data_IF_317075309613
#
_entry.id   IF_317075309613
#
_cell.length_a   1.000
_cell.length_b   1.000
_cell.length_c   1.000
_cell.angle_alpha   90.00
_cell.angle_beta   90.00
_cell.angle_gamma   90.00
#
_symmetry.space_group_name_H-M   'P 1'
#
loop_
_entity.id
_entity.type
_entity.pdbx_description
1 polymer ?
#
# COMPACT_ATOMS: atom_id res chain seq x y z
N UNK A 1 -30.39 10.20 -2.03
CA UNK A 1 -29.47 9.03 -0.72
C UNK A 1 -28.32 9.95 -0.70
N UNK A 2 -27.63 9.91 0.31
CA UNK A 2 -26.53 10.21 0.49
C UNK A 2 -25.97 9.09 0.28
N UNK A 3 -24.53 9.46 -0.94
CA UNK A 3 -23.41 8.82 -2.04
C UNK A 3 -22.81 8.17 -0.58
N UNK A 4 -22.78 6.98 -0.10
CA UNK A 4 -22.26 6.70 0.88
C UNK A 4 -20.26 6.79 -0.19
N UNK A 5 -19.60 7.44 1.08
CA UNK A 5 -17.95 7.33 0.43
C UNK A 5 -17.80 6.06 0.35
N UNK A 6 -16.60 5.73 -0.96
CA UNK A 6 -16.66 4.31 -1.80
C UNK A 6 -15.62 3.89 -0.22
N UNK A 7 -15.60 2.52 0.06
CA UNK A 7 -15.07 1.79 0.90
C UNK A 7 -12.96 2.39 0.85
N UNK A 8 -12.28 2.44 -0.60
CA UNK A 8 -10.95 3.25 -0.04
C UNK A 8 -10.90 4.40 0.07
N UNK A 9 -11.91 5.98 -0.22
CA UNK A 9 -11.88 6.54 0.61
C UNK A 9 -11.72 6.63 1.89
N UNK A 10 -13.03 5.73 2.87
CA UNK A 10 -12.81 5.95 4.18
C UNK A 10 -11.90 5.43 4.77
N UNK A 11 -11.19 4.18 3.85
CA UNK A 11 -10.03 3.40 4.55
C UNK A 11 -8.91 4.80 4.37
N UNK A 12 -8.79 5.54 3.32
CA UNK A 12 -7.20 6.42 3.10
C UNK A 12 -7.65 7.99 4.62
N UNK A 13 -9.25 7.87 4.50
CA UNK A 13 -9.45 9.29 5.69
C UNK A 13 -9.65 8.83 6.91
N UNK A 14 -9.58 7.39 7.23
CA UNK A 14 -9.70 7.31 8.49
C UNK A 14 -8.75 7.71 9.68
N UNK A 15 -9.62 8.30 11.19
CA UNK A 15 -8.56 8.63 12.23
C UNK A 15 -7.52 7.87 12.86
N UNK A 16 -6.78 8.23 13.43
CA UNK A 16 -5.83 7.87 13.74
C UNK A 16 -6.44 6.37 14.84
N UNK A 17 -7.19 6.24 15.58
CA UNK A 17 -7.76 5.50 16.38
C UNK A 17 -8.48 4.30 15.65
N UNK A 18 -9.19 4.75 14.37
CA UNK A 18 -9.69 3.68 13.74
C UNK A 18 -8.72 2.90 12.62
N UNK A 19 -7.17 3.67 12.58
CA UNK A 19 -6.60 2.87 11.52
C UNK A 19 -6.03 1.44 12.24
N UNK A 20 -5.86 1.74 13.37
CA UNK A 20 -5.24 0.86 14.61
C UNK A 20 -6.40 -0.59 14.01
N UNK A 21 -7.55 -0.02 14.12
CA UNK A 21 -8.64 -1.44 14.37
C UNK A 21 -8.58 -1.95 12.60
N UNK A 22 -8.25 -0.79 11.22
CA UNK A 22 -8.28 -1.24 10.19
C UNK A 22 -7.23 -2.43 9.96
N UNK A 23 -5.73 -2.03 10.70
CA UNK A 23 -4.84 -2.30 10.44
C UNK A 23 -5.17 -4.23 10.84
N UNK A 24 -5.45 -4.48 12.24
CA UNK A 24 -5.75 -5.54 12.36
C UNK A 24 -6.78 -6.48 11.85
N UNK A 25 -7.55 -5.56 11.28
CA UNK A 25 -8.75 -6.36 10.75
C UNK A 25 -8.28 -6.97 9.44
N UNK A 26 -7.37 -6.17 8.62
CA UNK A 26 -6.57 -6.46 7.57
C UNK A 26 -6.08 -7.46 7.33
N UNK A 27 -5.21 -8.25 8.57
CA UNK A 27 -4.10 -8.94 9.01
C UNK A 27 -5.25 -10.29 9.40
N UNK A 28 -6.58 -9.64 9.58
CA UNK A 28 -7.44 -11.17 10.03
C UNK A 28 -8.01 -11.73 9.37
N UNK A 29 -7.46 -12.97 8.96
CA UNK A 29 -8.30 -14.01 7.77
C UNK A 29 -9.15 -14.89 9.08
N UNK A 30 -10.61 -14.10 8.57
CA UNK A 30 -11.74 -15.11 9.71
C UNK A 30 -11.94 -16.74 8.85
N UNK A 31 -11.87 -17.69 9.86
CA UNK A 31 -12.38 -18.61 9.38
C UNK A 31 -13.96 -18.98 8.74
N UNK A 32 -14.66 -17.81 8.57
CA UNK A 32 -15.64 -17.33 7.85
C UNK A 32 -15.25 -16.54 6.82
N UNK A 33 -14.43 -16.43 5.69
CA UNK A 33 -14.35 -15.24 4.61
C UNK A 33 -15.39 -16.06 4.07
N UNK A 34 -16.58 -15.53 4.72
CA UNK A 34 -17.86 -15.98 3.01
C UNK A 34 -17.81 -14.95 2.18
N UNK A 35 -17.09 -15.24 1.12
CA UNK A 35 -17.47 -14.52 -0.04
C UNK A 35 -18.37 -14.35 -0.42
N UNK A 36 -19.61 -14.00 -0.09
CA UNK A 36 -21.07 -14.00 -0.77
C UNK A 36 -20.89 -14.56 -2.10
N UNK A 37 -22.49 -15.16 -1.94
CA UNK A 37 -22.67 -16.27 -3.20
C UNK A 37 -22.72 -16.13 -4.74
N UNK A 38 -22.13 -14.70 -4.70
CA UNK A 38 -22.02 -13.53 -6.15
C UNK A 38 -20.78 -13.06 -6.23
N UNK A 39 -19.50 -13.77 -5.81
CA UNK A 39 -18.39 -13.21 -6.50
C UNK A 39 -17.61 -14.23 -6.86
N UNK A 40 -17.11 -14.75 -8.34
CA UNK A 40 -16.20 -15.88 -9.08
C UNK A 40 -14.94 -15.45 -9.27
N UNK A 41 -14.79 -14.12 -9.41
CA UNK A 41 -13.46 -13.65 -9.91
C UNK A 41 -12.73 -13.19 -8.80
N UNK A 42 -12.81 -12.15 -7.77
CA UNK A 42 -12.01 -12.11 -6.58
C UNK A 42 -11.74 -13.42 -6.20
N UNK A 43 -12.32 -14.32 -5.94
CA UNK A 43 -12.26 -15.68 -5.39
C UNK A 43 -10.90 -16.05 -6.20
N UNK A 44 -10.87 -16.06 -7.38
CA UNK A 44 -9.53 -16.77 -8.68
C UNK A 44 -8.20 -15.76 -8.33
N UNK A 45 -8.63 -14.72 -8.07
CA UNK A 45 -7.47 -13.65 -7.68
C UNK A 45 -6.88 -14.05 -6.03
N UNK A 46 -7.52 -14.36 -5.39
CA UNK A 46 -6.76 -14.75 -3.77
C UNK A 46 -7.02 -15.94 -3.43
N UNK A 47 -8.24 -17.08 -3.72
CA UNK A 47 -7.93 -18.68 -3.69
C UNK A 47 -6.87 -18.84 -3.63
N UNK A 48 -5.53 -18.75 -4.58
CA UNK A 48 -4.68 -20.11 -4.70
C UNK A 48 -3.25 -19.54 -3.50
N UNK A 49 -3.88 -18.53 -3.21
CA UNK A 49 -2.84 -17.69 -2.54
C UNK A 49 -2.28 -18.17 -0.97
N UNK A 50 -1.45 -18.20 -0.66
CA UNK A 50 -0.90 -18.50 1.05
C UNK A 50 -1.61 -17.26 1.40
N UNK A 51 -2.34 -18.05 2.88
CA UNK A 51 -3.01 -16.77 3.92
C UNK A 51 -2.43 -15.77 4.37
N UNK A 52 -1.27 -16.11 4.45
CA UNK A 52 -0.26 -14.72 4.99
C UNK A 52 -0.19 -13.81 3.66
N UNK A 53 0.43 -14.63 2.31
CA UNK A 53 0.06 -13.25 1.69
C UNK A 53 -0.90 -12.80 1.43
N UNK A 54 -2.09 -13.49 1.77
CA UNK A 54 -3.55 -12.53 1.64
C UNK A 54 -3.60 -11.51 2.54
N UNK A 55 -3.22 -11.91 3.99
CA UNK A 55 -3.42 -10.94 4.53
C UNK A 55 -2.06 -9.66 4.65
N UNK A 56 -1.14 -10.16 4.30
CA UNK A 56 0.32 -9.18 3.58
C UNK A 56 -0.23 -8.46 2.93
N UNK A 57 -0.85 -9.01 1.97
CA UNK A 57 -1.76 -8.00 0.97
C UNK A 57 -2.76 -7.39 1.27
N UNK A 58 -3.49 -7.59 2.09
CA UNK A 58 -4.26 -6.53 2.69
C UNK A 58 -3.50 -5.67 3.04
N UNK A 59 -2.57 -5.93 4.16
CA UNK A 59 -2.24 -4.86 5.21
C UNK A 59 -1.41 -3.53 4.16
N UNK A 60 -0.75 -4.35 3.75
CA UNK A 60 -0.11 -3.77 1.98
C UNK A 60 -1.35 -2.17 1.65
N UNK A 61 -2.21 -3.04 1.20
CA UNK A 61 -3.46 -2.03 0.19
C UNK A 61 -3.76 -1.24 1.29
N UNK A 62 -3.86 -1.30 2.97
CA UNK A 62 -4.81 -0.30 4.05
C UNK A 62 -3.36 0.94 4.50
N UNK A 63 -1.95 0.52 4.28
CA UNK A 63 -1.11 1.30 4.23
C UNK A 63 -0.81 2.29 3.38
N UNK A 64 -0.89 1.98 1.93
CA UNK A 64 -0.82 2.45 1.17
C UNK A 64 -0.84 4.00 1.09
N UNK A 65 -2.48 4.46 0.72
CA UNK A 65 -2.74 5.87 0.99
C UNK A 65 -2.39 6.36 2.12
N UNK A 66 -2.09 5.54 3.61
CA UNK A 66 -1.57 7.13 4.45
C UNK A 66 0.08 6.83 4.13
N UNK A 67 0.48 6.03 3.70
CA UNK A 67 1.96 6.11 3.03
C UNK A 67 2.10 7.57 2.05
N UNK A 68 1.17 7.49 1.60
CA UNK A 68 1.01 8.44 0.20
C UNK A 68 0.77 9.77 0.92
N UNK A 69 -0.08 10.01 1.25
CA UNK A 69 -0.57 10.84 2.46
C UNK A 69 0.61 11.95 3.07
N UNK A 70 1.20 10.84 3.87
CA UNK A 70 2.47 11.16 4.56
C UNK A 70 3.65 11.40 4.09
N UNK A 71 4.10 11.08 3.00
CA UNK A 71 5.26 10.91 2.40
C UNK A 71 5.00 12.31 1.03
N UNK A 72 3.48 12.99 1.18
CA UNK A 72 3.28 14.09 0.25
C UNK A 72 3.70 15.26 1.03
N UNK A 73 3.47 15.28 1.96
CA UNK A 73 4.24 16.68 3.17
C UNK A 73 5.82 16.99 2.95
N UNK A 74 6.19 15.64 3.03
CA UNK A 74 8.03 15.75 2.30
C UNK A 74 8.55 14.91 1.16
N UNK A 75 7.96 14.97 0.22
CA UNK A 75 8.77 13.74 -0.88
C UNK A 75 10.15 14.12 -1.22
N UNK A 76 10.56 12.51 -1.27
CA UNK A 76 11.63 12.00 -1.76
C UNK A 76 11.69 10.74 -2.56
N UNK A 77 12.63 10.73 -3.59
CA UNK A 77 12.99 9.99 -4.07
C UNK A 77 13.07 8.70 -3.41
N UNK A 78 13.74 8.45 -2.40
CA UNK A 78 13.73 7.17 -1.46
C UNK A 78 11.57 6.86 -0.97
N UNK A 79 11.38 7.19 -0.46
CA UNK A 79 9.63 7.38 -0.20
C UNK A 79 8.96 6.97 -1.50
N UNK A 80 9.09 7.63 -2.36
CA UNK A 80 8.23 7.21 -3.65
C UNK A 80 9.05 5.75 -4.27
N UNK A 81 10.03 5.67 -4.40
CA UNK A 81 10.36 4.16 -4.28
C UNK A 81 9.90 3.16 -3.51
N UNK A 82 10.07 3.53 -2.08
CA UNK A 82 9.30 2.48 -1.42
C UNK A 82 7.69 2.23 -1.56
N UNK A 83 7.13 3.25 -1.68
CA UNK A 83 5.51 3.26 -2.25
C UNK A 83 5.58 2.08 -3.43
N UNK A 84 6.27 2.93 -4.42
CA UNK A 84 6.00 1.40 -5.88
C UNK A 84 6.72 0.63 -5.59
N UNK A 85 7.58 -0.24 -4.92
CA UNK A 85 8.10 -0.88 -4.80
C UNK A 85 7.12 -2.06 -3.80
N UNK A 86 6.67 -1.62 -2.99
CA UNK A 86 5.89 -1.90 -1.82
C UNK A 86 4.59 -2.81 -2.12
N UNK A 87 3.75 -1.68 -3.43
CA UNK A 87 2.30 -1.85 -3.45
C UNK A 87 1.74 -1.92 -4.84
N UNK A 88 3.26 -0.87 -5.85
CA UNK A 88 2.62 -1.48 -6.83
C UNK A 88 3.28 -1.46 -8.08
N UNK A 89 4.89 -2.41 -7.65
CA UNK A 89 5.67 -3.14 -8.68
C UNK A 89 4.91 -4.71 -9.18
N UNK A 90 5.07 -4.61 -10.38
CA UNK A 90 4.83 -5.92 -11.06
C UNK A 90 3.14 -5.88 -11.32
N UNK A 91 2.51 -4.89 -11.02
CA UNK A 91 1.08 -4.70 -11.68
C UNK A 91 1.10 -4.28 -13.77
N UNK A 92 -0.29 -4.58 -13.22
CA UNK A 92 -0.73 -4.95 -14.85
C UNK A 92 -0.26 -3.61 -15.70
N UNK A 93 0.98 -3.66 -17.10
CA UNK A 93 1.14 -2.87 -17.82
C UNK A 93 0.16 -2.23 -18.93
N UNK A 94 -1.17 -3.07 -18.94
CA UNK A 94 -2.41 -2.83 -19.80
C UNK A 94 -3.16 -1.31 -18.91
N UNK A 95 -2.56 -0.76 -18.22
CA UNK A 95 -3.48 0.69 -16.99
C UNK A 95 -2.59 2.00 -17.31
N UNK A 96 -2.92 3.03 -18.68
CA UNK A 96 -2.54 3.84 -19.31
C UNK A 96 -1.34 4.72 -17.99
N UNK A 97 -2.07 4.66 -16.69
CA UNK A 97 -1.91 5.78 -15.58
C UNK A 97 -0.78 4.91 -15.06
N UNK A 98 -0.97 3.57 -14.41
CA UNK A 98 -0.09 2.72 -14.34
C UNK A 98 0.99 2.50 -15.61
N UNK A 99 1.05 2.49 -16.37
CA UNK A 99 2.21 2.32 -17.22
C UNK A 99 2.92 3.83 -17.32
N UNK A 100 2.14 4.77 -17.39
CA UNK A 100 2.68 6.63 -17.23
C UNK A 100 3.72 6.46 -15.78
N UNK A 101 3.33 5.73 -14.31
CA UNK A 101 3.50 5.82 -13.61
C UNK A 101 4.97 4.93 -13.51
N UNK A 102 4.91 3.77 -14.03
CA UNK A 102 5.77 3.17 -14.62
C UNK A 102 7.81 3.80 -15.23
N UNK A 103 7.09 4.41 -16.24
CA UNK A 103 7.77 5.13 -16.89
C UNK A 103 8.21 6.09 -15.61
N UNK A 104 7.74 7.07 -15.59
CA UNK A 104 8.60 7.94 -14.11
C UNK A 104 9.03 7.13 -12.72
N UNK A 105 8.93 6.18 -12.69
CA UNK A 105 9.31 5.89 -11.54
C UNK A 105 10.56 5.03 -11.67
N UNK A 106 10.95 4.17 -13.10
CA UNK A 106 11.75 3.73 -13.67
C UNK A 106 13.44 5.52 -13.89
N UNK A 107 13.00 6.37 -14.13
CA UNK A 107 13.59 7.72 -14.19
C UNK A 107 14.16 7.74 -12.88
N UNK A 108 13.15 7.92 -11.60
CA UNK A 108 13.68 7.99 -10.27
C UNK A 108 14.76 7.31 -9.69
N UNK A 109 14.28 6.07 -10.46
CA UNK A 109 14.93 4.58 -9.83
C UNK A 109 16.50 5.16 -10.71
N UNK A 110 16.51 4.90 -11.73
CA UNK A 110 17.83 5.96 -12.08
C UNK A 110 18.72 6.91 -12.11
N UNK A 111 18.00 8.19 -11.55
CA UNK A 111 18.70 8.89 -11.23
C UNK A 111 19.01 8.79 -9.79
N UNK A 112 18.24 8.07 -8.91
CA UNK A 112 18.68 7.57 -7.32
C UNK A 112 19.61 6.57 -7.42
N UNK A 113 20.29 5.61 -8.59
CA UNK A 113 21.19 5.10 -8.25
C UNK A 113 22.34 5.90 -8.71
N UNK A 114 22.06 6.59 -9.66
CA UNK A 114 23.29 7.51 -10.05
C UNK A 114 23.64 8.35 -9.23
N UNK A 115 23.11 9.04 -8.26
CA UNK A 115 22.84 10.11 -7.13
C UNK A 115 24.22 9.03 -5.99
N UNK A 116 23.51 7.96 -5.88
CA UNK A 116 24.26 7.19 -4.80
C UNK A 116 25.70 6.79 -5.00
N UNK A 117 25.88 5.96 -7.04
CA UNK A 117 27.25 6.31 -7.31
C UNK A 117 28.16 7.36 -7.40
N UNK A 118 27.49 8.09 -7.76
CA UNK A 118 28.14 9.77 -7.69
C UNK A 118 28.59 10.31 -5.76
N UNK A 119 28.03 9.94 -5.01
CA UNK A 119 27.92 10.72 -3.79
C UNK A 119 29.07 9.83 -3.26
N UNK A 120 30.06 8.99 -3.48
CA UNK A 120 31.81 8.66 -3.10
C UNK A 120 32.40 9.88 -3.69
N UNK A 121 31.96 10.51 -4.83
CA UNK A 121 32.86 11.39 -5.84
C UNK A 121 32.84 13.02 -5.46
N UNK A 122 31.69 13.19 -4.75
CA UNK A 122 31.49 14.67 -4.40
C UNK A 122 30.96 14.70 -2.87
N UNK A 123 31.14 15.56 -2.33
CA UNK A 123 30.59 16.59 -0.46
C UNK A 123 29.69 17.02 -1.65
N UNK A 124 28.87 17.10 -2.69
CA UNK A 124 27.89 17.58 -2.83
C UNK A 124 26.40 17.44 -1.96
N UNK A 125 26.33 18.52 -1.39
CA UNK A 125 24.94 18.79 -1.02
C UNK A 125 23.80 18.56 -1.94
N UNK A 126 23.10 17.67 -2.76
CA UNK A 126 22.57 17.47 -3.27
C UNK A 126 20.80 17.09 -2.55
N UNK A 127 20.65 18.53 -2.01
CA UNK A 127 19.33 18.71 -1.41
C UNK A 127 18.64 18.60 -2.63
N UNK A 128 19.00 19.26 -4.07
CA UNK A 128 18.23 19.79 -4.81
C UNK A 128 17.63 18.43 -5.67
N UNK A 129 18.65 17.47 -5.60
CA UNK A 129 18.39 16.19 -6.36
C UNK A 129 17.48 15.24 -5.76
N UNK A 130 17.26 15.31 -4.62
CA UNK A 130 16.25 14.04 -3.50
C UNK A 130 14.79 14.42 -3.43
N UNK A 131 14.14 15.38 -4.46
CA UNK A 131 12.55 16.15 -4.93
C UNK A 131 12.05 14.96 -5.89
N UNK A 132 11.23 14.52 -5.64
CA UNK A 132 10.36 13.54 -6.70
C UNK A 132 9.61 14.93 -6.93
N UNK A 133 8.45 14.61 -7.84
CA UNK A 133 8.01 15.50 -8.66
C UNK A 133 6.25 14.74 -8.02
N UNK A 134 5.47 16.12 -7.22
CA UNK A 134 4.65 15.55 -6.33
C UNK A 134 3.43 14.98 -7.19
N UNK A 135 3.07 15.15 -7.92
CA UNK A 135 2.34 14.57 -8.98
C UNK A 135 2.62 13.44 -8.68
N UNK A 136 3.69 12.56 -8.46
CA UNK A 136 3.86 11.18 -8.53
C UNK A 136 3.03 10.47 -7.07
N UNK A 137 2.75 10.92 -6.28
CA UNK A 137 2.14 10.68 -5.32
C UNK A 137 0.71 10.75 -5.47
N UNK A 138 0.04 11.96 -6.24
CA UNK A 138 -1.22 12.31 -6.67
C UNK A 138 -1.53 11.15 -7.32
N UNK A 139 -0.64 10.86 -8.60
CA UNK A 139 -0.94 9.48 -9.50
C UNK A 139 -0.88 8.11 -8.62
N UNK A 140 -0.03 7.72 -7.28
CA UNK A 140 -0.33 6.88 -6.86
C UNK A 140 -1.36 6.73 -5.97
N UNK A 141 -1.69 8.20 -5.19
CA UNK A 141 -3.00 8.15 -4.57
C UNK A 141 -4.56 7.73 -5.48
N UNK A 142 -4.91 8.50 -6.74
CA UNK A 142 -5.41 8.22 -7.61
C UNK A 142 -5.87 6.51 -8.01
N UNK A 143 -4.66 5.99 -8.19
CA UNK A 143 -4.51 4.15 -8.01
C UNK A 143 -4.88 4.07 -7.19
N UNK A 144 -4.80 3.92 -5.48
CA UNK A 144 -5.46 3.68 -4.98
C UNK A 144 -7.09 4.21 -5.30
N UNK A 145 -7.46 5.04 -4.91
CA UNK A 145 -8.82 5.11 -5.21
C UNK A 145 -9.56 4.29 -6.48
N UNK A 146 -9.15 4.42 -7.50
CA UNK A 146 -9.80 3.68 -8.75
C UNK A 146 -9.33 2.19 -8.69
N UNK A 147 -8.29 1.79 -8.16
CA UNK A 147 -7.73 0.51 -8.51
C UNK A 147 -6.88 0.20 -9.80
N UNK A 148 -7.93 0.15 -10.99
CA UNK A 148 -7.09 0.00 -12.22
C UNK A 148 -8.40 1.07 -13.29
N UNK A 149 -8.02 1.80 -13.88
CA UNK A 149 -9.30 2.81 -15.16
C UNK A 149 -9.24 1.69 -16.45
N UNK A 150 -8.30 1.16 -16.38
CA UNK A 150 -8.53 0.36 -17.57
C UNK A 150 -9.79 -0.74 -17.76
N UNK A 151 -10.44 -1.43 -16.28
CA UNK A 151 -11.39 -2.42 -16.48
C UNK A 151 -12.39 -2.33 -14.76
N UNK A 152 -13.63 -1.74 -14.74
CA UNK A 152 -14.49 -1.84 -14.31
C UNK A 152 -14.89 -2.54 -12.90
N UNK A 153 -14.11 -3.77 -13.48
CA UNK A 153 -14.42 -5.47 -12.34
C UNK A 153 -12.95 -5.21 -11.79
N UNK A 154 -12.08 -4.67 -12.25
CA UNK A 154 -10.98 -4.58 -11.26
C UNK A 154 -11.20 -3.38 -10.50
N UNK A 155 -11.82 -2.32 -10.37
CA UNK A 155 -12.21 -1.40 -9.67
C UNK A 155 -13.01 -1.92 -8.52
N UNK A 156 -14.42 -2.83 -9.28
CA UNK A 156 -15.25 -3.44 -8.15
C UNK A 156 -14.89 -4.52 -7.04
N UNK A 157 -13.62 -5.07 -7.54
CA UNK A 157 -13.37 -6.04 -6.76
C UNK A 157 -12.09 -4.92 -5.75
N UNK A 158 -11.48 -4.24 -6.17
CA UNK A 158 -10.70 -3.37 -5.33
C UNK A 158 -11.43 -2.66 -4.23
N UNK A 159 -12.79 -2.41 -4.10
CA UNK A 159 -13.27 -1.42 -3.11
C UNK A 159 -13.81 -2.82 -2.38
N UNK A 160 -14.62 -3.97 -3.01
CA UNK A 160 -15.07 -5.05 -2.20
C UNK A 160 -14.06 -5.34 -1.15
N UNK A 161 -12.87 -5.48 -1.36
CA UNK A 161 -11.61 -5.63 -0.61
C UNK A 161 -11.53 -4.96 0.61
N UNK A 162 -11.67 -3.80 0.74
CA UNK A 162 -11.65 -2.78 1.50
C UNK A 162 -13.33 -2.92 2.00
N UNK A 163 -14.30 -2.92 1.35
CA UNK A 163 -15.23 -3.53 2.26
C UNK A 163 -15.42 -4.72 3.08
N UNK A 164 -14.73 -6.19 2.53
CA UNK A 164 -14.41 -6.83 3.59
C UNK A 164 -13.95 -6.52 4.91
N UNK A 165 -12.25 -5.55 4.61
CA UNK A 165 -12.16 -5.11 5.46
C UNK A 165 -12.15 -4.54 6.87
N UNK A 166 -13.25 -3.29 6.28
CA UNK A 166 -14.01 -2.50 7.35
C UNK A 166 -15.21 -3.64 8.30
N UNK A 167 -15.61 -4.22 7.48
CA UNK A 167 -16.58 -5.34 8.20
C UNK A 167 -15.57 -6.20 9.05
N UNK A 168 -14.41 -6.98 8.91
CA UNK A 168 -13.71 -7.76 9.51
C UNK A 168 -13.90 -7.61 11.26
N UNK A 169 -13.90 -8.26 12.16
CA UNK A 169 -13.71 -7.99 13.15
C UNK A 169 -12.34 -8.01 13.76
N UNK A 170 -11.72 -7.11 14.29
CA UNK A 170 -10.06 -7.26 14.62
C UNK A 170 -9.24 -7.79 15.23
N UNK A 171 -8.84 -8.83 15.51
CA UNK A 171 -8.10 -9.92 16.19
C UNK A 171 -6.39 -9.14 16.78
N UNK A 172 -6.19 -9.38 17.27
CA UNK A 172 -4.78 -9.34 18.06
C UNK A 172 -3.86 -10.19 18.01
N UNK A 173 -4.04 -11.06 17.65
CA UNK A 173 -3.31 -12.82 17.96
C UNK A 173 -3.47 -13.44 16.50
N UNK A 174 -2.19 -13.55 15.70
CA UNK A 174 -1.88 -13.71 14.57
C UNK A 174 -0.60 -15.07 14.67
N UNK A 175 -0.52 -16.02 13.49
CA UNK A 175 0.63 -17.04 13.13
C UNK A 175 2.51 -16.06 13.30
N UNK A 176 2.87 -17.07 13.89
CA UNK A 176 4.41 -17.23 13.47
C UNK A 176 4.90 -16.07 12.21
N UNK A 177 4.57 -16.63 11.06
CA UNK A 177 4.40 -16.60 10.01
C UNK A 177 4.04 -15.12 9.19
N UNK A 178 3.16 -14.76 9.83
CA UNK A 178 2.11 -13.75 9.67
C UNK A 178 3.00 -12.04 10.34
N UNK A 179 3.41 -12.68 11.62
CA UNK A 179 4.36 -11.82 12.47
C UNK A 179 5.78 -11.54 12.01
N UNK A 180 6.32 -12.86 11.38
CA UNK A 180 7.46 -12.45 10.60
C UNK A 180 7.40 -11.54 9.09
N UNK A 181 6.32 -11.87 8.47
CA UNK A 181 5.96 -10.66 7.43
C UNK A 181 5.97 -9.13 7.46
N UNK A 182 5.12 -9.10 8.51
CA UNK A 182 4.77 -8.13 9.34
C UNK A 182 6.36 -6.98 9.50
N UNK A 183 6.90 -8.18 9.96
CA UNK A 183 8.29 -7.38 10.72
C UNK A 183 9.24 -6.89 9.11
N UNK A 184 8.49 -7.35 8.35
CA UNK A 184 9.85 -7.12 6.94
C UNK A 184 9.28 -6.01 6.47
N UNK A 185 7.94 -5.93 6.39
CA UNK A 185 6.96 -4.68 6.10
C UNK A 185 7.46 -3.30 6.96
N UNK A 186 7.64 -3.86 8.53
CA UNK A 186 8.32 -2.49 9.77
C UNK A 186 9.53 -1.87 9.06
N UNK A 187 10.29 -3.16 8.63
CA UNK A 187 11.53 -2.63 8.18
C UNK A 187 11.59 -1.59 7.20
N UNK A 188 10.98 -2.07 6.02
CA UNK A 188 10.91 -1.48 4.83
C UNK A 188 10.12 -0.17 5.27
N UNK A 189 9.10 0.14 5.91
CA UNK A 189 8.24 1.30 6.62
C UNK A 189 9.32 2.19 7.18
N UNK A 190 9.78 1.71 8.51
CA UNK A 190 11.00 2.32 8.69
C UNK A 190 12.00 3.32 7.89
N UNK A 191 13.05 2.23 7.45
CA UNK A 191 13.78 2.62 6.52
C UNK A 191 13.36 3.81 5.32
N UNK A 192 11.79 3.95 5.08
CA UNK A 192 11.35 5.18 4.23
C UNK A 192 11.00 6.21 5.06
N UNK A 193 10.89 6.19 6.72
CA UNK A 193 10.69 7.30 7.60
C UNK A 193 8.87 7.18 8.04
N UNK A 194 8.30 6.07 7.74
CA UNK A 194 7.18 5.99 7.79
C UNK A 194 6.99 5.04 9.11
N UNK A 195 6.82 5.24 10.26
CA UNK A 195 6.78 4.93 11.38
C UNK A 195 5.26 3.98 11.82
N UNK A 196 5.33 2.43 11.85
CA UNK A 196 4.07 1.79 12.06
C UNK A 196 4.28 1.69 13.46
N UNK A 197 4.66 2.00 14.78
CA UNK A 197 4.34 1.76 15.96
C UNK A 197 2.54 2.15 16.23
N UNK A 198 2.54 3.41 15.67
CA UNK A 198 1.18 3.98 16.37
C UNK A 198 -0.09 3.19 15.52
N UNK A 199 0.42 2.69 14.58
CA UNK A 199 -1.03 1.18 14.03
C UNK A 199 -0.48 0.11 14.50
N UNK A 200 -0.14 0.19 15.81
CA UNK A 200 0.15 -1.34 16.52
C UNK A 200 0.99 -2.02 16.06
N UNK A 201 2.01 -2.25 15.35
CA UNK A 201 2.42 -2.75 14.29
C UNK A 201 4.01 -2.41 15.11
N UNK A 202 4.22 -3.02 16.48
CA UNK A 202 5.44 -2.33 17.17
C UNK A 202 6.77 -3.50 17.00
N UNK A 203 8.10 -3.48 18.01
CA UNK A 203 8.89 -4.60 18.04
C UNK A 203 8.14 -5.75 18.92
N UNK A 204 7.09 -5.45 19.52
CA UNK A 204 6.34 -6.67 20.21
C UNK A 204 4.86 -7.00 19.17
N UNK A 205 4.86 -7.09 18.05
CA UNK A 205 4.06 -7.39 17.57
C UNK A 205 4.23 -8.95 17.11
N UNK A 206 3.70 -10.13 17.81
CA UNK A 206 3.52 -11.63 17.81
C UNK A 206 2.01 -11.83 17.37
#
# INVERSE_FOLDING_TARGET
MPSLDPPAKIVASAADDMRQKIVYAALTLGPNLKLGEKITDIDRIYLVKDPVDVAVTRLKRVLFPWMVQHFCGSPTKTKAICIFEMFLEGKSKNDQNYSRLMGRMNTVRQDSELAKSMSWFKRVSTSSGRKVDANIFDDMYKIHMLGSSADEVHTTIHQEMFRQILKTPARKSFSSEVSAAVRQIRQTCEAAGFPLKKLGLSDSFA
#
